data_IF_157477457935
#
_entry.id   IF_157477457935
#
_cell.length_a   1.000
_cell.length_b   1.000
_cell.length_c   1.000
_cell.angle_alpha   90.00
_cell.angle_beta   90.00
_cell.angle_gamma   90.00
#
_symmetry.space_group_name_H-M   'P 1'
#
loop_
_entity.id
_entity.type
_entity.pdbx_description
1 polymer ?
#
# COMPACT_ATOMS: atom_id res chain seq x y z
N UNK A 1 -47.92 -39.96 -26.83
CA UNK A 1 -48.02 -39.48 -24.99
C UNK A 1 -46.29 -38.78 -25.87
N UNK A 2 -46.62 -37.63 -25.83
CA UNK A 2 -45.18 -36.88 -26.20
C UNK A 2 -43.95 -36.59 -25.53
N UNK A 3 -42.80 -37.73 -26.37
CA UNK A 3 -41.44 -37.08 -25.35
C UNK A 3 -40.81 -35.76 -25.35
N UNK A 4 -40.91 -35.34 -24.43
CA UNK A 4 -40.09 -33.50 -24.39
C UNK A 4 -38.31 -33.84 -24.75
N UNK A 5 -38.00 -33.90 -26.08
CA UNK A 5 -36.96 -33.75 -26.41
C UNK A 5 -35.75 -32.08 -25.34
N UNK A 6 -35.55 -32.62 -24.21
CA UNK A 6 -34.70 -31.62 -23.95
C UNK A 6 -33.27 -31.70 -24.21
N UNK A 7 -33.41 -30.61 -25.59
CA UNK A 7 -32.14 -30.46 -25.70
C UNK A 7 -31.30 -29.63 -24.91
N UNK A 8 -30.54 -30.48 -23.96
CA UNK A 8 -29.77 -30.07 -23.21
C UNK A 8 -28.44 -29.77 -24.16
N UNK A 9 -28.08 -28.06 -24.01
CA UNK A 9 -26.91 -27.31 -24.44
C UNK A 9 -25.53 -27.87 -23.56
N UNK A 10 -26.02 -29.18 -22.53
CA UNK A 10 -24.32 -29.40 -21.88
C UNK A 10 -23.56 -30.28 -23.40
N UNK A 11 -22.68 -30.78 -23.12
CA UNK A 11 -21.78 -31.43 -24.07
C UNK A 11 -21.84 -33.07 -23.58
N UNK A 12 -22.30 -32.96 -22.18
CA UNK A 12 -22.20 -34.43 -21.77
C UNK A 12 -23.88 -34.39 -20.68
N UNK A 13 -24.06 -35.54 -20.41
CA UNK A 13 -25.21 -35.79 -19.53
C UNK A 13 -24.68 -35.57 -18.26
N UNK A 14 -25.97 -35.53 -17.45
CA UNK A 14 -25.14 -35.26 -15.68
C UNK A 14 -24.99 -36.84 -15.64
N UNK A 15 -24.16 -36.88 -14.15
CA UNK A 15 -24.16 -38.34 -13.52
C UNK A 15 -25.12 -39.26 -13.25
N UNK A 16 -26.58 -38.44 -12.86
CA UNK A 16 -27.48 -39.25 -12.60
C UNK A 16 -28.54 -39.42 -14.05
N UNK A 17 -28.23 -39.52 -14.99
CA UNK A 17 -28.83 -39.83 -16.13
C UNK A 17 -28.04 -41.14 -17.05
N UNK A 18 -27.00 -41.33 -16.33
CA UNK A 18 -26.50 -42.69 -16.92
C UNK A 18 -27.23 -43.93 -15.93
N UNK A 19 -27.92 -45.20 -16.65
CA UNK A 19 -28.51 -46.11 -16.57
C UNK A 19 -27.76 -46.93 -15.12
N UNK A 20 -28.04 -47.28 -14.29
CA UNK A 20 -27.81 -48.26 -13.23
C UNK A 20 -26.86 -49.48 -13.42
N UNK A 21 -27.96 -49.64 -14.65
CA UNK A 21 -27.64 -50.99 -15.30
C UNK A 21 -27.44 -51.36 -16.70
N UNK A 22 -26.58 -52.27 -17.07
CA UNK A 22 -26.52 -52.25 -18.76
C UNK A 22 -27.46 -52.93 -18.99
N UNK A 23 -28.21 -54.30 -18.57
CA UNK A 23 -28.92 -54.93 -17.75
C UNK A 23 -29.93 -54.30 -19.24
N UNK A 24 -30.63 -54.83 -20.59
CA UNK A 24 -31.07 -54.60 -21.20
C UNK A 24 -30.88 -53.55 -22.43
N UNK A 25 -29.57 -52.77 -22.71
CA UNK A 25 -28.98 -52.18 -23.59
C UNK A 25 -29.02 -52.95 -24.38
N UNK A 26 -28.83 -52.68 -25.99
CA UNK A 26 -28.50 -53.43 -27.15
C UNK A 26 -26.57 -52.98 -26.87
N UNK A 27 -25.82 -53.68 -27.56
CA UNK A 27 -24.78 -53.42 -27.56
C UNK A 27 -24.07 -52.15 -28.29
N UNK A 28 -24.70 -51.84 -29.32
CA UNK A 28 -24.41 -50.35 -30.19
C UNK A 28 -24.51 -49.20 -28.87
N UNK A 29 -25.90 -49.46 -28.36
CA UNK A 29 -25.94 -48.76 -26.95
C UNK A 29 -25.06 -48.20 -25.85
N UNK A 30 -24.63 -49.57 -25.86
CA UNK A 30 -23.38 -49.77 -24.53
C UNK A 30 -21.95 -49.36 -24.88
N UNK A 31 -21.63 -49.52 -25.97
CA UNK A 31 -20.23 -48.75 -27.01
C UNK A 31 -20.67 -47.43 -27.04
N UNK A 32 -21.82 -46.87 -26.99
CA UNK A 32 -22.12 -45.38 -27.18
C UNK A 32 -21.78 -45.07 -25.54
N UNK A 33 -22.71 -45.77 -24.89
CA UNK A 33 -22.34 -44.79 -23.65
C UNK A 33 -20.90 -45.13 -22.79
N UNK A 34 -20.66 -46.37 -22.96
CA UNK A 34 -19.20 -46.16 -22.88
C UNK A 34 -18.07 -45.08 -23.14
N UNK A 35 -17.87 -45.29 -24.37
CA UNK A 35 -17.29 -43.53 -25.32
C UNK A 35 -18.09 -42.48 -24.55
N UNK A 36 -19.00 -42.45 -23.82
CA UNK A 36 -19.13 -40.81 -23.42
C UNK A 36 -19.05 -41.18 -22.00
N UNK A 37 -19.27 -42.06 -21.53
CA UNK A 37 -18.39 -41.77 -20.11
C UNK A 37 -16.85 -41.94 -19.98
N UNK A 38 -16.74 -42.35 -20.91
CA UNK A 38 -14.61 -42.10 -21.31
C UNK A 38 -14.55 -40.70 -21.32
N UNK A 39 -15.42 -40.26 -22.31
CA UNK A 39 -15.56 -38.67 -22.39
C UNK A 39 -15.34 -37.67 -21.55
N UNK A 40 -16.67 -38.03 -20.99
CA UNK A 40 -16.93 -37.59 -19.16
C UNK A 40 -15.88 -37.50 -18.21
N UNK A 41 -15.02 -38.38 -18.07
CA UNK A 41 -14.10 -39.36 -17.21
C UNK A 41 -12.35 -38.34 -17.96
N UNK A 42 -12.66 -38.16 -19.18
CA UNK A 42 -11.06 -37.64 -19.36
C UNK A 42 -11.71 -36.20 -19.11
N UNK A 43 -12.48 -35.26 -19.41
CA UNK A 43 -13.05 -34.32 -19.20
C UNK A 43 -12.74 -33.79 -17.98
N UNK A 44 -13.31 -34.84 -17.06
CA UNK A 44 -12.97 -34.24 -15.53
C UNK A 44 -12.00 -34.27 -15.18
N UNK A 45 -10.74 -35.18 -15.69
CA UNK A 45 -9.54 -35.24 -15.03
C UNK A 45 -8.87 -33.98 -15.63
N UNK A 46 -9.24 -33.63 -16.76
CA UNK A 46 -8.60 -32.46 -17.40
C UNK A 46 -8.88 -31.09 -16.80
N UNK A 47 -10.02 -30.93 -16.40
CA UNK A 47 -10.19 -29.83 -15.62
C UNK A 47 -10.17 -29.67 -14.49
N UNK A 48 -9.83 -30.89 -13.50
CA UNK A 48 -9.57 -30.99 -12.82
C UNK A 48 -7.50 -30.28 -12.23
N UNK A 49 -6.77 -31.10 -13.59
CA UNK A 49 -6.01 -30.79 -13.67
C UNK A 49 -5.38 -29.36 -14.06
N UNK A 50 -6.57 -28.49 -14.40
CA UNK A 50 -6.29 -26.85 -14.99
C UNK A 50 -6.55 -26.40 -13.86
N UNK A 51 -7.61 -27.07 -12.44
CA UNK A 51 -8.07 -26.20 -11.58
C UNK A 51 -6.55 -26.37 -10.36
N UNK A 52 -6.29 -27.18 -10.60
CA UNK A 52 -5.07 -27.42 -9.18
C UNK A 52 -3.81 -26.36 -9.99
N UNK A 53 -3.25 -26.42 -11.38
CA UNK A 53 -2.56 -25.70 -11.94
C UNK A 53 -2.89 -24.14 -11.28
N UNK A 54 -4.48 -23.71 -11.70
CA UNK A 54 -4.71 -22.25 -11.33
C UNK A 54 -4.50 -21.85 -9.89
N UNK A 55 -4.90 -23.17 -9.07
CA UNK A 55 -4.95 -22.75 -8.10
C UNK A 55 -3.53 -22.44 -7.29
N UNK A 56 -2.54 -23.28 -7.89
CA UNK A 56 -0.76 -23.76 -7.30
C UNK A 56 -0.58 -21.90 -7.91
N UNK A 57 -0.99 -21.32 -9.53
CA UNK A 57 -0.55 -19.97 -9.76
C UNK A 57 -0.76 -18.81 -9.02
N UNK A 58 -2.19 -19.09 -8.12
CA UNK A 58 -2.87 -18.16 -7.42
C UNK A 58 -2.17 -17.95 -6.26
N UNK A 59 -1.62 -19.20 -5.63
CA UNK A 59 -0.89 -19.16 -4.32
C UNK A 59 0.48 -18.87 -4.58
N UNK A 60 1.18 -19.01 -5.43
CA UNK A 60 2.58 -18.36 -6.12
C UNK A 60 2.12 -17.05 -6.19
N UNK A 61 1.48 -16.54 -6.77
CA UNK A 61 1.04 -15.00 -6.64
C UNK A 61 0.92 -14.30 -5.39
N UNK A 62 -0.19 -14.93 -4.68
CA UNK A 62 -0.13 -14.78 -3.44
C UNK A 62 0.97 -14.48 -2.40
N UNK A 63 2.02 -15.56 -2.80
CA UNK A 63 2.54 -15.64 -1.83
C UNK A 63 4.44 -14.52 -1.88
N UNK A 64 4.56 -14.12 -3.85
CA UNK A 64 5.30 -13.11 -4.14
C UNK A 64 4.34 -11.83 -3.41
N UNK A 65 3.29 -11.46 -3.51
CA UNK A 65 2.56 -10.28 -2.95
C UNK A 65 3.11 -10.32 -1.35
N UNK A 66 2.42 -11.10 -0.91
CA UNK A 66 3.39 -11.56 0.63
C UNK A 66 4.33 -10.93 1.07
N UNK A 67 5.26 -11.13 -0.02
CA UNK A 67 6.65 -11.37 0.38
C UNK A 67 7.33 -9.89 0.13
N UNK A 68 7.02 -9.08 -1.18
CA UNK A 68 6.56 -7.73 -1.53
C UNK A 68 5.93 -6.54 -0.75
N UNK A 69 4.81 -7.10 -0.30
CA UNK A 69 4.26 -5.66 1.13
C UNK A 69 5.09 -6.31 2.15
N UNK A 70 5.70 -7.31 2.84
CA UNK A 70 6.66 -7.44 3.88
C UNK A 70 7.91 -6.19 3.45
N UNK A 71 8.47 -6.75 2.46
CA UNK A 71 9.31 -5.81 2.36
C UNK A 71 9.34 -4.22 2.11
N UNK A 72 8.20 -3.78 1.66
CA UNK A 72 7.53 -2.46 1.69
C UNK A 72 7.57 -2.34 3.30
N UNK A 73 7.09 -2.65 4.41
CA UNK A 73 6.40 -2.60 5.49
C UNK A 73 8.40 -2.54 6.38
N UNK A 74 9.17 -3.60 6.24
CA UNK A 74 10.47 -2.83 6.50
C UNK A 74 11.02 -1.85 6.22
N UNK A 75 11.33 -1.37 4.92
CA UNK A 75 11.66 -0.32 3.67
C UNK A 75 10.77 0.77 4.81
N UNK A 76 9.57 1.36 4.97
CA UNK A 76 8.67 2.28 5.60
C UNK A 76 9.23 2.21 6.79
N UNK A 77 9.45 1.07 7.50
CA UNK A 77 9.83 0.78 8.91
C UNK A 77 11.39 1.58 9.39
N UNK A 78 12.42 1.34 8.14
CA UNK A 78 13.41 1.60 8.78
C UNK A 78 13.48 3.62 7.74
N UNK A 79 12.61 4.22 7.09
CA UNK A 79 12.31 5.26 6.63
C UNK A 79 12.10 6.21 8.12
N UNK A 80 11.03 5.67 8.81
CA UNK A 80 10.98 6.36 10.14
C UNK A 80 11.55 6.48 10.98
N UNK A 81 12.11 5.22 10.91
CA UNK A 81 13.35 5.33 12.36
C UNK A 81 14.48 6.01 12.14
N UNK A 82 14.66 6.45 10.78
CA UNK A 82 15.50 7.38 10.10
C UNK A 82 14.84 9.01 10.33
N UNK A 83 13.99 9.26 9.80
CA UNK A 83 13.24 10.67 9.93
C UNK A 83 13.27 11.06 11.54
N UNK A 84 12.84 9.78 12.74
CA UNK A 84 12.58 9.99 13.88
C UNK A 84 14.23 10.48 14.42
N UNK A 85 15.60 9.60 13.76
CA UNK A 85 16.94 10.31 14.17
C UNK A 85 17.00 11.75 14.14
N UNK A 86 16.28 11.71 12.71
CA UNK A 86 16.98 13.10 12.13
C UNK A 86 16.22 14.16 13.03
N UNK A 87 14.96 14.18 13.45
CA UNK A 87 14.34 15.22 14.36
C UNK A 87 14.48 15.08 15.78
N UNK A 88 15.26 14.21 16.04
CA UNK A 88 16.15 14.18 17.79
C UNK A 88 16.84 14.80 17.70
N UNK A 89 17.88 14.47 16.28
CA UNK A 89 19.42 15.48 16.30
C UNK A 89 18.91 17.05 16.16
N UNK A 90 17.77 17.54 15.25
CA UNK A 90 17.11 18.66 14.94
C UNK A 90 16.90 19.46 16.15
N UNK A 91 16.17 18.69 17.04
CA UNK A 91 15.35 19.08 18.58
C UNK A 91 16.78 19.37 19.13
N UNK A 92 17.77 18.48 19.33
CA UNK A 92 19.15 18.37 20.24
C UNK A 92 19.64 19.66 19.80
N UNK A 93 20.00 20.00 18.18
CA UNK A 93 20.76 21.17 17.52
C UNK A 93 19.71 22.31 18.19
N UNK A 94 18.63 22.73 18.22
CA UNK A 94 17.85 23.13 18.34
C UNK A 94 17.88 23.95 19.86
N UNK A 95 17.56 22.97 20.61
CA UNK A 95 18.09 23.33 22.18
C UNK A 95 19.28 23.68 22.43
N UNK A 96 20.39 23.83 21.98
CA UNK A 96 21.53 23.84 22.27
C UNK A 96 21.78 25.48 21.34
N UNK A 97 21.05 26.20 20.56
CA UNK A 97 20.94 27.45 20.39
C UNK A 97 20.02 27.87 21.34
N UNK A 98 19.15 27.18 21.70
CA UNK A 98 18.44 27.91 22.66
C UNK A 98 19.07 28.56 23.95
N UNK A 99 20.03 27.27 24.43
CA UNK A 99 20.69 27.52 25.79
C UNK A 99 21.86 28.58 25.62
N UNK A 100 22.11 28.65 24.25
CA UNK A 100 23.39 29.65 23.72
C UNK A 100 22.64 30.82 23.76
N UNK A 101 21.49 31.25 23.64
CA UNK A 101 20.88 32.37 23.26
C UNK A 101 20.27 32.78 24.70
N UNK A 102 19.93 31.95 25.32
CA UNK A 102 19.78 31.83 27.18
C UNK A 102 21.02 32.52 28.03
N UNK A 103 21.68 31.87 27.46
CA UNK A 103 23.09 32.14 28.44
C UNK A 103 23.93 33.90 27.85
N UNK A 104 23.11 34.03 26.87
CA UNK A 104 23.59 35.53 25.89
C UNK A 104 22.89 36.44 26.76
N UNK A 105 21.50 35.95 26.74
CA UNK A 105 20.46 36.62 27.43
C UNK A 105 20.80 36.92 28.82
N UNK A 106 21.09 36.24 29.28
CA UNK A 106 21.62 35.90 31.30
C UNK A 106 22.32 36.91 31.28
N UNK A 107 23.73 36.73 30.53
CA UNK A 107 25.09 37.88 30.52
C UNK A 107 24.63 39.71 30.58
N UNK A 108 23.47 39.65 29.24
CA UNK A 108 22.82 40.92 29.09
C UNK A 108 21.99 41.82 30.20
N UNK A 109 20.97 40.30 30.89
CA UNK A 109 20.27 41.11 31.96
C UNK A 109 20.79 40.82 33.20
N UNK A 110 21.80 40.88 33.64
CA UNK A 110 23.00 40.59 34.94
C UNK A 110 23.39 41.93 34.90
N UNK A 111 22.70 42.89 34.23
CA UNK A 111 23.86 44.54 33.85
C UNK A 111 22.32 45.39 34.91
N UNK A 112 21.13 45.22 35.35
CA UNK A 112 20.33 45.39 36.31
C UNK A 112 20.62 45.62 37.37
N UNK A 113 21.92 44.98 38.37
CA UNK A 113 22.13 44.67 39.66
C UNK A 113 22.60 45.92 39.97
N UNK A 114 22.26 47.01 40.65
CA UNK A 114 22.84 48.17 40.65
C UNK A 114 24.45 48.43 41.79
N UNK A 115 24.70 47.18 42.56
CA UNK A 115 26.14 46.81 42.56
C UNK A 115 27.45 46.92 42.04
N UNK A 116 26.68 46.25 40.68
CA UNK A 116 28.21 46.36 39.32
C UNK A 116 28.31 47.37 38.62
N UNK A 117 27.06 48.31 38.49
CA UNK A 117 27.13 49.34 37.74
C UNK A 117 28.47 50.04 36.66
N UNK A 118 29.40 50.32 37.75
CA UNK A 118 30.27 51.20 37.09
C UNK A 118 31.68 50.36 36.31
N UNK A 119 31.43 48.91 36.29
CA UNK A 119 32.58 47.98 35.40
C UNK A 119 31.39 47.53 34.50
N UNK A 120 30.30 47.74 34.45
CA UNK A 120 29.37 47.34 33.40
C UNK A 120 29.35 47.90 32.31
N UNK A 121 29.65 49.19 32.15
CA UNK A 121 29.12 50.21 30.82
C UNK A 121 30.27 50.01 30.08
N UNK A 122 31.83 49.21 30.55
CA UNK A 122 32.81 49.58 28.95
C UNK A 122 32.34 47.77 29.26
N UNK A 123 31.79 46.55 29.31
CA UNK A 123 31.67 45.45 28.78
C UNK A 123 30.59 45.09 27.91
N UNK A 124 29.00 46.35 27.95
CA UNK A 124 27.85 46.51 27.59
C UNK A 124 28.09 45.98 26.23
N UNK A 125 28.91 46.77 24.92
CA UNK A 125 28.90 46.87 23.94
C UNK A 125 29.65 45.22 23.21
N UNK A 126 29.97 45.02 24.31
CA UNK A 126 30.86 42.81 23.82
C UNK A 126 29.74 42.55 24.01
N UNK A 127 29.00 42.52 25.16
CA UNK A 127 28.01 41.41 25.44
C UNK A 127 26.79 41.51 24.82
N UNK A 128 26.90 43.17 24.32
CA UNK A 128 25.47 42.90 23.04
C UNK A 128 25.33 42.37 22.17
N UNK A 129 27.37 42.62 21.61
CA UNK A 129 27.46 41.88 20.64
C UNK A 129 27.35 40.24 20.36
N UNK A 130 27.29 39.82 21.39
CA UNK A 130 27.27 38.38 21.83
C UNK A 130 26.16 37.75 21.28
N UNK A 131 25.20 38.57 21.73
CA UNK A 131 23.56 38.27 21.55
C UNK A 131 23.05 38.41 20.37
N UNK A 132 23.59 39.06 19.52
CA UNK A 132 23.19 39.69 18.30
C UNK A 132 23.93 38.28 17.50
N UNK A 133 25.11 38.07 17.71
CA UNK A 133 26.23 36.40 17.14
C UNK A 133 24.94 35.62 17.57
N UNK A 134 24.48 35.36 18.24
CA UNK A 134 23.63 34.18 18.62
C UNK A 134 22.48 34.19 18.09
N UNK A 135 21.74 35.35 17.88
CA UNK A 135 20.45 35.25 17.16
C UNK A 135 20.60 35.15 15.63
N UNK A 136 22.15 35.84 15.22
CA UNK A 136 22.35 35.89 13.75
C UNK A 136 22.82 34.13 13.21
N UNK A 137 23.49 33.56 14.36
CA UNK A 137 23.58 31.51 14.00
C UNK A 137 22.40 31.35 14.59
N UNK A 138 21.07 31.35 14.92
CA UNK A 138 19.61 30.55 14.59
C UNK A 138 19.33 30.87 13.61
N UNK A 139 19.12 32.53 12.69
CA UNK A 139 19.04 32.68 11.74
C UNK A 139 20.12 32.05 10.44
N UNK A 140 20.67 32.17 10.36
CA UNK A 140 21.57 31.44 9.51
C UNK A 140 21.31 29.73 9.28
N UNK A 141 21.05 29.30 10.59
CA UNK A 141 21.16 27.42 11.54
C UNK A 141 19.50 27.13 10.14
N UNK A 142 18.87 28.49 10.39
CA UNK A 142 17.50 28.20 9.89
C UNK A 142 17.06 28.43 8.34
N UNK A 143 17.72 29.54 7.75
CA UNK A 143 18.15 29.68 6.59
C UNK A 143 18.77 28.67 5.89
N UNK A 144 19.88 27.65 6.02
CA UNK A 144 20.49 26.83 5.50
C UNK A 144 19.86 25.38 5.34
N UNK A 145 18.67 25.34 6.16
CA UNK A 145 17.69 24.48 5.89
C UNK A 145 16.59 24.80 5.16
N UNK A 146 15.98 25.70 4.64
CA UNK A 146 15.13 26.04 3.54
C UNK A 146 15.91 25.90 2.33
N UNK A 147 17.55 26.17 2.39
CA UNK A 147 18.07 26.16 1.12
C UNK A 147 18.73 24.40 0.78
N UNK A 148 17.99 23.36 1.78
CA UNK A 148 18.49 22.20 0.83
C UNK A 148 17.13 21.53 0.30
N UNK A 149 15.68 21.66 1.20
CA UNK A 149 14.70 20.78 1.31
C UNK A 149 14.19 21.05 0.00
N UNK A 150 14.60 21.46 -1.56
CA UNK A 150 14.51 21.22 -2.71
C UNK A 150 14.37 19.77 -3.22
N UNK A 151 14.91 18.83 -2.92
CA UNK A 151 15.18 17.79 -3.13
C UNK A 151 14.09 16.72 -2.53
N UNK A 152 12.88 16.88 -3.57
CA UNK A 152 12.17 16.01 -4.15
C UNK A 152 11.97 14.80 -2.80
N UNK A 153 11.07 15.01 -1.69
CA UNK A 153 9.99 13.88 -0.91
C UNK A 153 9.33 13.11 -1.78
N UNK A 154 9.25 12.06 -1.91
CA UNK A 154 7.83 11.18 -2.76
C UNK A 154 6.81 11.40 -2.23
N UNK A 155 5.84 12.80 -2.96
CA UNK A 155 4.49 13.05 -2.55
C UNK A 155 3.58 11.65 -1.75
N UNK A 156 3.42 12.06 -0.36
CA UNK A 156 2.44 11.21 -0.17
C UNK A 156 0.98 11.50 0.27
N UNK A 157 0.47 11.19 -1.13
CA UNK A 157 -1.13 10.85 -0.80
C UNK A 157 -1.95 12.63 -0.08
N UNK A 158 -2.19 13.22 -1.08
CA UNK A 158 -3.12 14.30 -1.14
C UNK A 158 -4.70 13.80 -1.39
N UNK A 159 -4.91 13.45 -0.22
CA UNK A 159 -6.74 13.32 -0.29
C UNK A 159 -7.15 14.57 -1.94
N UNK A 160 -7.30 14.31 -2.47
CA UNK A 160 -8.51 15.53 -3.75
C UNK A 160 -9.14 14.94 -4.49
N UNK A 161 -10.34 15.13 -4.15
CA UNK A 161 -11.24 14.24 -5.46
C UNK A 161 -10.77 14.39 -6.48
N UNK A 162 -10.47 12.56 -7.81
CA UNK A 162 -9.61 12.63 -8.66
C UNK A 162 -10.47 13.43 -9.34
N UNK A 163 -9.46 14.01 -10.64
CA UNK A 163 -10.48 14.77 -11.94
C UNK A 163 -10.17 13.81 -12.83
N UNK A 164 -11.36 13.51 -13.80
CA UNK A 164 -12.12 12.56 -14.83
C UNK A 164 -10.75 12.30 -16.02
N UNK A 165 -9.77 13.57 -15.74
CA UNK A 165 -8.27 12.65 -16.69
C UNK A 165 -7.75 11.72 -16.14
N UNK A 166 -7.79 11.84 -14.43
CA UNK A 166 -6.70 10.27 -14.09
C UNK A 166 -7.26 8.83 -14.32
N UNK A 167 -8.63 9.59 -14.53
CA UNK A 167 -9.13 8.00 -14.80
C UNK A 167 -8.96 7.08 -15.86
N UNK A 168 -8.60 8.67 -17.20
CA UNK A 168 -8.30 7.51 -18.17
C UNK A 168 -6.77 6.90 -18.32
N UNK A 169 -6.31 6.69 -17.27
CA UNK A 169 -4.70 6.55 -17.40
C UNK A 169 -4.33 5.50 -16.54
N UNK A 170 -5.42 4.89 -15.36
CA UNK A 170 -5.76 3.92 -14.90
C UNK A 170 -6.92 3.02 -15.25
N UNK A 171 -6.91 2.20 -16.06
CA UNK A 171 -8.47 1.13 -16.24
C UNK A 171 -8.22 0.11 -15.77
N UNK A 172 -7.49 -0.51 -14.53
CA UNK A 172 -7.91 -1.50 -13.57
C UNK A 172 -8.48 -0.98 -12.43
N UNK A 173 -8.32 0.65 -11.90
CA UNK A 173 -8.99 0.65 -10.76
C UNK A 173 -10.90 0.62 -11.05
N UNK A 174 -11.76 0.38 -12.59
CA UNK A 174 -12.49 0.64 -12.99
C UNK A 174 -13.34 -0.46 -12.84
N UNK A 175 -12.39 -1.61 -12.93
CA UNK A 175 -12.97 -3.31 -13.29
C UNK A 175 -12.42 -4.06 -11.78
N UNK A 176 -13.33 -4.07 -10.97
CA UNK A 176 -13.81 -4.70 -9.98
C UNK A 176 -14.27 -6.15 -10.53
N UNK A 177 -13.43 -7.45 -10.73
CA UNK A 177 -13.77 -8.47 -11.58
C UNK A 177 -14.74 -8.98 -10.25
N UNK A 178 -15.47 -8.80 -9.17
CA UNK A 178 -16.32 -9.14 -8.74
C UNK A 178 -17.64 -8.27 -9.07
N UNK A 179 -17.27 -7.18 -10.12
CA UNK A 179 -19.23 -7.19 -10.30
C UNK A 179 -19.62 -7.26 -11.80
N UNK A 180 -18.89 -8.11 -12.45
CA UNK A 180 -19.38 -8.53 -13.94
C UNK A 180 -20.15 -9.76 -13.88
N UNK A 181 -19.96 -10.87 -12.63
CA UNK A 181 -20.88 -12.16 -12.58
C UNK A 181 -22.26 -11.35 -11.57
N UNK A 182 -22.54 -10.41 -10.80
CA UNK A 182 -23.87 -10.72 -10.27
C UNK A 182 -25.23 -9.97 -10.89
N UNK A 183 -25.20 -9.57 -12.06
CA UNK A 183 -26.66 -9.26 -12.73
C UNK A 183 -27.40 -10.37 -12.83
N UNK A 184 -27.13 -11.46 -12.68
CA UNK A 184 -27.99 -13.03 -13.59
C UNK A 184 -28.64 -13.86 -12.85
N UNK A 185 -29.18 -12.60 -11.18
CA UNK A 185 -30.16 -13.42 -10.76
C UNK A 185 -31.08 -12.61 -10.14
N UNK A 186 -31.49 -11.61 -10.59
CA UNK A 186 -32.60 -10.97 -10.50
C UNK A 186 -32.77 -10.52 -12.09
N UNK A 187 -33.97 -11.57 -12.47
CA UNK A 187 -34.78 -11.29 -13.53
C UNK A 187 -35.75 -12.77 -13.61
N UNK A 188 -36.27 -13.45 -12.68
CA UNK A 188 -36.89 -14.28 -12.35
C UNK A 188 -38.18 -14.06 -11.26
N UNK A 189 -39.56 -13.41 -11.73
CA UNK A 189 -40.45 -13.19 -11.10
C UNK A 189 -41.84 -13.07 -12.32
#
# INVERSE_FOLDING_TARGET
MQQKKNQSSARFRSATEFPKTIDGLNNNEVDILYREMRDCLVFTNRSRSQLLRRNKEHKERMQVLINQLKQEKTEIAEVYRQTVVEMENEIGSMSRYLDQLSTAFDSVSDIENPEQAHWNYLSFPSRFFKLVQAIKSIVLWWREEKTQETVKLPSAVSSSPFTPEQLQQKPQMSQDPRSIGKSLLDNES
#
